data_IF_633198985128
#
_entry.id   IF_633198985128
#
_cell.length_a   1.000
_cell.length_b   1.000
_cell.length_c   1.000
_cell.angle_alpha   90.00
_cell.angle_beta   90.00
_cell.angle_gamma   90.00
#
_symmetry.space_group_name_H-M   'P 1'
#
loop_
_entity.id
_entity.type
_entity.pdbx_description
1 polymer ?
#
# COMPACT_ATOMS: atom_id res chain seq x y z
N UNK A 1 0.18 11.62 -9.98
CA UNK A 1 1.11 11.07 -8.79
C UNK A 1 0.35 12.00 -7.51
N UNK A 2 -0.66 12.66 -7.94
CA UNK A 2 -0.53 13.93 -6.81
C UNK A 2 -1.59 13.73 -5.46
N UNK A 3 -2.11 12.61 -5.59
CA UNK A 3 -2.67 11.70 -4.59
C UNK A 3 -2.28 10.44 -4.02
N UNK A 4 -0.75 10.21 -4.40
CA UNK A 4 -0.31 8.86 -4.32
C UNK A 4 0.46 9.03 -2.81
N UNK A 5 0.12 7.67 -1.60
CA UNK A 5 1.20 7.90 -0.68
C UNK A 5 2.67 7.34 -0.94
N UNK A 6 3.61 8.56 -1.26
CA UNK A 6 5.07 7.84 -1.36
C UNK A 6 5.89 8.23 -0.31
N UNK A 7 6.74 7.10 -0.38
CA UNK A 7 8.17 6.70 0.71
C UNK A 7 9.59 7.79 -0.71
N UNK A 8 10.04 8.17 0.27
CA UNK A 8 11.60 8.28 -0.54
C UNK A 8 11.69 9.65 -1.15
N UNK A 9 12.58 10.17 -1.66
CA UNK A 9 13.22 11.86 -1.93
C UNK A 9 12.14 12.07 -3.37
N UNK A 10 12.05 13.31 -3.48
CA UNK A 10 10.98 14.07 -4.58
C UNK A 10 12.27 13.59 -5.84
N UNK A 11 13.27 13.62 -5.38
CA UNK A 11 14.37 13.97 -6.93
C UNK A 11 14.73 12.42 -7.28
N UNK A 12 14.81 11.47 -6.70
CA UNK A 12 14.58 10.17 -7.21
C UNK A 12 13.93 10.01 -8.44
N UNK A 13 14.75 9.28 -9.32
CA UNK A 13 14.34 9.14 -10.79
C UNK A 13 13.76 7.69 -10.77
N UNK A 14 14.29 6.44 -9.59
CA UNK A 14 13.60 5.21 -10.07
C UNK A 14 12.13 5.82 -9.06
N UNK A 15 11.16 4.86 -9.77
CA UNK A 15 9.83 5.03 -8.61
C UNK A 15 9.16 3.77 -9.15
N UNK A 16 9.06 2.54 -7.99
CA UNK A 16 8.05 1.52 -8.12
C UNK A 16 7.21 1.86 -7.47
N UNK A 17 6.06 1.37 -7.87
CA UNK A 17 4.53 1.82 -7.80
C UNK A 17 3.98 0.59 -7.28
N UNK A 18 3.31 0.51 -6.34
CA UNK A 18 2.65 -1.27 -5.99
C UNK A 18 1.30 -1.26 -5.83
N UNK A 19 -0.04 -1.77 -6.67
CA UNK A 19 -0.87 -1.84 -6.86
C UNK A 19 -1.62 -3.21 -5.99
N UNK A 20 -2.13 -2.72 -4.82
CA UNK A 20 -2.06 -3.81 -3.34
C UNK A 20 -3.03 -3.77 -2.66
N UNK A 21 -3.57 -5.00 -2.11
CA UNK A 21 -4.92 -5.16 -1.51
C UNK A 21 -4.44 -5.27 0.17
N UNK A 22 -5.02 -4.91 1.03
CA UNK A 22 -4.65 -5.16 2.53
C UNK A 22 -5.11 -6.55 2.45
N UNK A 23 -5.66 -7.06 2.34
CA UNK A 23 -6.39 -8.65 2.36
C UNK A 23 -5.72 -9.80 1.52
N UNK A 24 -5.42 -9.23 0.69
CA UNK A 24 -4.62 -10.16 -0.06
C UNK A 24 -3.24 -10.92 0.75
N UNK A 25 -3.54 -12.34 0.63
CA UNK A 25 -1.90 -12.72 0.71
C UNK A 25 -0.83 -12.77 0.27
N UNK A 26 -0.88 -12.79 -0.88
CA UNK A 26 0.44 -11.84 -1.36
C UNK A 26 0.83 -10.99 -1.54
N UNK A 27 -0.16 -10.00 -1.26
CA UNK A 27 0.55 -8.85 -0.36
C UNK A 27 1.16 -8.43 0.73
N UNK A 28 0.41 -9.45 1.39
CA UNK A 28 1.04 -9.25 2.85
C UNK A 28 2.19 -10.45 2.59
N UNK A 29 2.46 -11.11 1.66
CA UNK A 29 4.09 -12.20 1.76
C UNK A 29 5.05 -10.57 1.48
N UNK A 30 4.92 -10.00 0.37
CA UNK A 30 5.78 -8.91 -0.18
C UNK A 30 5.85 -8.00 0.90
N UNK A 31 4.94 -7.83 1.73
CA UNK A 31 5.40 -6.62 2.68
C UNK A 31 6.78 -6.66 3.44
N UNK A 32 7.15 -8.03 4.15
CA UNK A 32 8.83 -7.91 4.67
C UNK A 32 10.02 -7.48 3.51
N UNK A 33 9.42 -7.81 2.34
CA UNK A 33 10.63 -7.81 1.54
C UNK A 33 10.35 -6.38 0.78
N UNK A 34 9.57 -5.75 1.12
CA UNK A 34 9.54 -4.75 0.43
C UNK A 34 9.90 -3.29 1.57
N UNK A 35 9.77 -4.01 2.76
CA UNK A 35 10.31 -3.13 3.86
C UNK A 35 11.87 -3.43 3.97
N UNK A 36 12.34 -4.55 3.52
CA UNK A 36 13.82 -4.71 3.48
C UNK A 36 14.32 -3.95 2.38
N UNK A 37 13.89 -4.02 1.13
CA UNK A 37 14.23 -3.07 -0.05
C UNK A 37 14.25 -1.85 0.17
N UNK A 38 13.14 -1.25 0.71
CA UNK A 38 12.68 0.39 1.07
C UNK A 38 13.86 0.72 2.06
N UNK A 39 14.19 -0.03 2.93
CA UNK A 39 15.68 0.16 3.95
C UNK A 39 16.74 0.51 3.24
N UNK A 40 16.77 -0.66 2.30
CA UNK A 40 18.23 -0.83 1.28
C UNK A 40 18.25 0.40 0.12
N UNK A 41 17.31 0.86 -0.09
CA UNK A 41 17.23 2.08 -1.55
C UNK A 41 16.40 2.78 -1.49
N UNK A 42 15.45 3.45 -0.47
CA UNK A 42 14.51 4.24 -0.06
C UNK A 42 15.17 5.57 0.17
N UNK A 43 16.49 5.63 0.20
CA UNK A 43 17.46 7.09 -0.39
C UNK A 43 17.49 7.43 -1.79
N UNK A 44 17.44 6.80 -2.55
CA UNK A 44 17.89 6.54 -4.11
C UNK A 44 16.43 6.18 -4.79
N UNK A 45 15.57 6.08 -4.30
CA UNK A 45 14.19 5.58 -4.90
C UNK A 45 12.87 6.16 -4.55
N UNK A 46 11.34 6.34 -5.79
CA UNK A 46 10.03 6.83 -4.65
C UNK A 46 9.55 5.22 -4.66
N UNK A 47 8.62 5.38 -3.54
CA UNK A 47 7.86 3.88 -4.03
C UNK A 47 6.45 4.92 -3.26
N UNK A 48 5.20 4.29 -3.98
CA UNK A 48 4.27 4.47 -4.31
C UNK A 48 3.27 3.59 -3.67
N UNK A 49 2.24 3.68 -2.75
CA UNK A 49 1.21 2.67 -3.17
C UNK A 49 0.15 3.22 -3.24
N UNK A 50 -0.38 2.00 -3.81
CA UNK A 50 -1.94 2.50 -4.71
C UNK A 50 -2.89 1.23 -4.46
N UNK A 51 -4.35 1.79 -3.67
CA UNK A 51 -5.51 0.95 -3.30
C UNK A 51 -5.80 0.07 -4.78
N UNK A 52 -6.20 -1.04 -4.53
CA UNK A 52 -6.82 -1.93 -5.40
C UNK A 52 -7.41 -3.48 -4.48
N UNK A 53 -8.24 -2.71 -3.66
CA UNK A 53 -9.37 -3.80 -3.10
C UNK A 53 -10.04 -4.31 -4.12
N UNK A 54 -9.70 -6.08 -4.08
CA UNK A 54 -10.08 -7.41 -4.45
C UNK A 54 -11.96 -7.35 -4.49
N UNK A 55 -12.60 -7.38 -5.01
CA UNK A 55 -14.39 -7.70 -4.59
C UNK A 55 -14.45 -9.12 -4.04
N UNK A 56 -13.47 -10.15 -4.15
CA UNK A 56 -13.79 -11.36 -2.99
C UNK A 56 -12.84 -11.14 -1.74
N UNK A 57 -12.61 -10.06 -1.58
CA UNK A 57 -12.13 -9.24 -0.41
C UNK A 57 -13.06 -8.84 0.46
N UNK A 58 -13.79 -9.10 1.24
CA UNK A 58 -14.57 -8.13 2.20
C UNK A 58 -14.33 -7.18 3.13
N UNK A 59 -13.01 -7.55 3.39
CA UNK A 59 -12.20 -6.17 4.44
C UNK A 59 -10.89 -5.60 3.45
N UNK A 60 -10.65 -6.07 2.59
CA UNK A 60 -9.92 -5.30 1.84
C UNK A 60 -10.44 -3.96 1.39
N UNK A 61 -11.70 -3.45 1.33
CA UNK A 61 -11.88 -1.61 0.99
C UNK A 61 -12.08 -1.25 2.58
N UNK A 62 -12.62 -1.65 3.94
CA UNK A 62 -12.44 -1.25 5.09
C UNK A 62 -11.09 -0.82 5.63
N UNK A 63 -10.14 -2.06 5.45
CA UNK A 63 -8.79 -1.84 5.26
C UNK A 63 -7.86 -0.32 4.60
N UNK A 64 -8.46 -0.68 3.41
CA UNK A 64 -8.26 0.59 2.40
C UNK A 64 -8.32 1.84 2.97
N UNK A 65 -9.74 2.03 3.53
CA UNK A 65 -10.35 3.12 4.49
C UNK A 65 -9.68 3.40 5.45
N UNK A 66 -9.72 2.67 6.21
CA UNK A 66 -8.52 2.89 7.37
C UNK A 66 -7.23 3.69 7.21
N UNK A 67 -6.58 3.22 6.32
CA UNK A 67 -5.48 3.08 6.04
C UNK A 67 -5.31 5.20 5.65
N UNK A 68 -6.46 5.37 4.84
CA UNK A 68 -6.25 6.71 4.55
C UNK A 68 -7.20 7.63 5.20
N UNK A 69 -7.55 7.04 6.07
CA UNK A 69 -8.05 8.47 7.35
C UNK A 69 -6.69 8.43 8.51
N UNK A 70 -6.18 7.30 8.60
CA UNK A 70 -4.98 7.40 9.43
C UNK A 70 -4.07 8.19 8.50
N UNK A 71 -3.84 8.12 6.99
CA UNK A 71 -3.18 8.82 6.10
C UNK A 71 -3.32 10.67 6.79
N UNK A 72 -4.50 11.11 6.50
CA UNK A 72 -4.89 12.39 7.07
C UNK A 72 -4.98 12.78 8.12
N UNK A 73 -4.89 12.12 9.21
CA UNK A 73 -4.13 12.34 10.66
C UNK A 73 -1.90 12.07 10.23
N UNK A 74 -1.87 12.06 9.17
CA UNK A 74 -0.06 11.80 8.80
C UNK A 74 0.44 10.34 9.46
N UNK A 75 -0.44 9.40 9.45
CA UNK A 75 -0.07 8.28 10.11
C UNK A 75 -0.65 7.02 9.03
N UNK A 76 -0.44 7.33 7.09
CA UNK A 76 -0.84 6.38 6.72
C UNK A 76 0.02 5.09 6.95
N UNK A 77 1.28 5.36 6.58
CA UNK A 77 2.37 4.33 6.58
C UNK A 77 2.60 3.49 7.69
N UNK A 78 1.99 3.97 9.18
CA UNK A 78 2.04 3.39 10.07
C UNK A 78 1.06 2.23 10.37
N UNK A 79 -0.27 2.66 9.32
CA UNK A 79 -1.68 2.12 9.77
C UNK A 79 -1.32 1.02 8.35
N UNK A 80 -0.48 1.20 7.41
CA UNK A 80 -0.26 0.38 6.03
C UNK A 80 0.50 -0.75 6.88
N UNK A 81 1.48 -0.01 7.52
CA UNK A 81 1.94 -1.63 8.11
C UNK A 81 1.42 -2.64 9.11
N UNK A 82 0.73 -1.72 10.06
CA UNK A 82 0.13 -2.58 11.25
C UNK A 82 -0.88 -3.47 10.65
N UNK A 83 -1.89 -3.12 9.60
CA UNK A 83 -2.51 -3.41 8.86
C UNK A 83 -2.02 -4.78 7.91
N UNK A 84 -1.09 -4.91 7.48
CA UNK A 84 -0.17 -6.01 6.88
C UNK A 84 0.19 -6.96 7.86
N UNK A 85 0.96 -6.45 8.86
CA UNK A 85 1.74 -7.23 9.64
C UNK A 85 0.57 -8.15 10.96
N UNK A 86 -0.61 -7.70 11.26
CA UNK A 86 -1.81 -7.90 11.44
C UNK A 86 -2.81 -8.59 10.29
N UNK A 87 -2.18 -8.55 9.47
CA UNK A 87 -3.31 -9.53 8.29
C UNK A 87 -3.94 -10.41 8.87
N UNK A 88 -3.06 -11.71 9.63
CA UNK A 88 -3.46 -13.14 9.47
C UNK A 88 -4.78 -12.85 10.83
N UNK A 89 -5.00 -12.10 11.73
CA UNK A 89 -5.74 -11.75 12.61
C UNK A 89 -6.95 -11.29 12.16
N UNK A 90 -7.02 -10.37 11.32
CA UNK A 90 -8.89 -10.09 11.17
C UNK A 90 -8.74 -10.29 9.30
N UNK A 91 -8.16 -10.71 8.38
CA UNK A 91 -8.51 -11.15 6.94
C UNK A 91 -9.75 -11.73 7.22
N UNK A 92 -9.69 -13.05 8.02
CA UNK A 92 -11.08 -14.50 8.08
C UNK A 92 -12.10 -13.48 8.62
N UNK A 93 -12.06 -12.05 9.80
CA UNK A 93 -13.41 -12.30 9.95
C UNK A 93 -14.47 -11.88 9.17
N UNK A 94 -15.78 -11.66 9.55
CA UNK A 94 -16.64 -11.21 9.12
C UNK A 94 -16.41 -9.46 9.22
N UNK A 95 -16.20 -8.96 10.08
CA UNK A 95 -15.83 -7.27 10.64
C UNK A 95 -14.48 -7.42 11.02
N UNK A 96 -14.36 -6.65 10.39
CA UNK A 96 -12.39 -6.49 10.93
C UNK A 96 -12.59 -4.95 11.08
N UNK A 97 -13.86 -4.07 11.51
CA UNK A 97 -13.46 -2.30 11.58
C UNK A 97 -12.92 -2.13 13.52
N UNK A 98 -13.31 -3.03 14.03
CA UNK A 98 -12.99 -2.71 15.48
C UNK A 98 -11.25 -3.20 16.11
N UNK A 99 -10.80 -4.10 14.92
CA UNK A 99 -9.30 -4.26 15.23
C UNK A 99 -8.87 -3.08 14.26
N UNK A 100 -8.98 -2.65 13.14
CA UNK A 100 -8.92 -1.37 12.88
C UNK A 100 -9.00 -0.08 13.68
N UNK A 101 -9.86 0.10 14.41
CA UNK A 101 -10.51 1.02 15.57
C UNK A 101 -8.95 0.91 16.18
N UNK A 102 -8.69 -0.28 16.95
CA UNK A 102 -7.90 -0.81 18.02
C UNK A 102 -6.18 -0.18 17.56
N UNK A 103 -6.07 -0.65 15.79
CA UNK A 103 -4.48 0.09 15.50
C UNK A 103 -4.83 1.57 15.40
N UNK A 104 -5.86 2.06 15.32
CA UNK A 104 -6.27 3.48 15.24
C UNK A 104 -5.76 4.43 16.53
N UNK A 105 -6.35 4.02 17.78
CA UNK A 105 -5.78 4.01 19.50
C UNK A 105 -4.28 3.84 18.96
N UNK A 106 -3.82 2.71 19.15
CA UNK A 106 -2.07 2.09 19.11
C UNK A 106 -1.23 3.74 18.86
N UNK A 107 -2.05 3.71 17.35
CA UNK A 107 -0.98 4.74 16.68
C UNK A 107 -1.38 6.42 16.94
N UNK A 108 -2.38 6.59 18.50
CA UNK A 108 -2.46 8.14 18.70
C UNK A 108 -3.40 8.86 18.13
N UNK A 109 -4.38 8.48 16.87
CA UNK A 109 -4.98 9.26 16.12
C UNK A 109 -5.93 9.69 16.77
N UNK A 110 -7.08 11.07 16.85
CA UNK A 110 -8.27 11.14 17.02
C UNK A 110 -9.37 10.49 16.66
N UNK A 111 -9.84 9.50 17.17
CA UNK A 111 -10.74 8.41 16.94
C UNK A 111 -11.65 9.06 16.45
N UNK A 112 -12.94 10.43 16.90
CA UNK A 112 -13.98 11.01 16.18
C UNK A 112 -13.58 11.17 14.97
N UNK A 113 -12.74 11.92 14.45
CA UNK A 113 -11.71 12.27 13.19
C UNK A 113 -11.78 11.38 12.65
N UNK A 114 -11.50 10.00 12.75
CA UNK A 114 -10.78 8.76 12.06
C UNK A 114 -12.47 8.40 11.79
N UNK A 115 -13.12 8.11 12.64
CA UNK A 115 -14.42 7.85 12.08
C UNK A 115 -15.33 8.34 11.03
N UNK A 116 -15.00 9.95 11.68
CA UNK A 116 -15.89 10.47 10.83
C UNK A 116 -14.90 10.37 8.88
N UNK A 117 -13.71 10.54 9.12
CA UNK A 117 -12.77 10.50 7.86
C UNK A 117 -13.53 8.96 7.26
N UNK A 118 -13.57 7.45 7.86
CA UNK A 118 -13.78 6.67 7.11
C UNK A 118 -15.01 6.46 6.55
N UNK A 119 -15.98 6.94 7.16
CA UNK A 119 -17.32 7.58 6.37
C UNK A 119 -17.28 8.51 4.59
N UNK A 120 -16.39 9.09 5.08
CA UNK A 120 -16.23 10.10 3.73
C UNK A 120 -16.10 10.34 2.57
N UNK A 121 -17.12 10.47 1.48
CA UNK A 121 -17.12 10.48 0.35
C UNK A 121 -15.66 10.48 -0.58
N UNK A 122 -14.87 11.77 -0.58
CA UNK A 122 -13.85 11.85 -0.94
C UNK A 122 -12.78 10.80 -0.32
N UNK A 123 -12.61 10.17 0.88
CA UNK A 123 -11.58 8.89 0.82
C UNK A 123 -12.34 7.89 0.22
N UNK A 124 -13.30 7.25 0.04
CA UNK A 124 -14.01 6.28 -0.92
C UNK A 124 -13.57 6.81 -2.26
N UNK A 125 -13.38 8.40 -3.22
CA UNK A 125 -13.54 8.37 -4.48
C UNK A 125 -11.95 7.90 -4.42
N UNK A 126 -10.70 8.17 -4.11
CA UNK A 126 -9.59 8.31 -3.70
C UNK A 126 -8.57 6.71 -3.88
N UNK A 127 -9.96 6.15 -3.54
CA UNK A 127 -9.72 4.22 -3.32
C UNK A 127 -9.56 4.17 -4.64
N UNK A 128 -11.46 4.73 -5.17
CA UNK A 128 -11.98 4.33 -6.19
C UNK A 128 -11.32 5.04 -7.69
N UNK A 129 -10.67 5.73 -7.59
CA UNK A 129 -9.50 6.09 -8.43
C UNK A 129 -8.68 5.43 -8.70
N UNK A 130 -7.85 5.32 -7.83
CA UNK A 130 -6.54 3.98 -7.61
C UNK A 130 -7.19 2.15 -8.38
N UNK A 131 -8.08 2.55 -7.75
CA UNK A 131 -8.65 1.08 -8.49
C UNK A 131 -9.11 1.00 -9.97
N UNK A 132 -9.91 2.35 -10.26
CA UNK A 132 -10.13 2.71 -11.52
C UNK A 132 -8.49 2.28 -12.60
N UNK A 133 -8.12 3.41 -11.96
CA UNK A 133 -6.40 3.07 -12.53
C UNK A 133 -6.06 2.12 -12.78
N UNK A 134 -5.43 1.11 -12.21
CA UNK A 134 -5.28 -0.55 -12.00
C UNK A 134 -6.20 -1.48 -12.80
N UNK A 135 -7.44 -0.75 -13.14
CA UNK A 135 -8.40 -1.21 -14.22
C UNK A 135 -7.94 -1.12 -15.28
N UNK A 136 -7.59 -0.10 -15.23
CA UNK A 136 -7.37 0.46 -17.30
C UNK A 136 -6.59 0.52 -17.47
N UNK A 137 -5.47 -0.75 -16.36
CA UNK A 137 -4.45 -1.02 -17.12
C UNK A 137 -4.50 -2.41 -17.11
N UNK A 138 -5.51 -3.05 -16.82
CA UNK A 138 -5.70 -4.42 -16.92
C UNK A 138 -4.87 -5.49 -16.39
N UNK A 139 -5.05 -5.22 -14.89
CA UNK A 139 -3.79 -5.42 -14.14
C UNK A 139 -4.46 -7.19 -13.40
N UNK A 140 -3.74 -8.32 -13.58
CA UNK A 140 -3.66 -9.66 -13.34
C UNK A 140 -4.69 -10.10 -12.06
N UNK A 141 -3.74 -8.97 -11.06
CA UNK A 141 -4.27 -9.24 -9.06
C UNK A 141 -3.45 -8.17 -8.53
N UNK A 142 -3.14 -8.54 -7.52
CA UNK A 142 -2.43 -7.87 -6.25
C UNK A 142 -1.45 -9.03 -5.40
N UNK A 143 -0.65 -8.27 -5.76
CA UNK A 143 0.31 -7.22 -5.73
C UNK A 143 0.43 -7.28 -7.16
N UNK A 144 0.20 -6.13 -8.14
CA UNK A 144 1.19 -5.73 -8.75
C UNK A 144 2.31 -4.48 -9.33
N UNK A 145 3.54 -4.66 -9.45
CA UNK A 145 4.16 -3.63 -9.69
C UNK A 145 4.89 -2.62 -10.52
N UNK A 146 4.70 -1.69 -11.05
CA UNK A 146 5.49 -1.01 -11.95
C UNK A 146 6.75 -0.33 -11.71
N UNK A 147 7.75 -0.62 -12.14
CA UNK A 147 8.99 0.22 -12.06
C UNK A 147 9.23 1.15 -13.61
N UNK A 148 9.37 2.39 -13.14
CA UNK A 148 9.83 3.15 -14.06
C UNK A 148 8.75 3.19 -15.19
N UNK A 149 7.47 2.95 -14.86
CA UNK A 149 6.00 3.01 -15.49
C UNK A 149 6.31 1.83 -16.55
N UNK A 150 7.16 1.06 -16.48
CA UNK A 150 6.52 -0.95 -16.73
C UNK A 150 6.39 -1.73 -15.95
N UNK A 151 4.94 -2.71 -16.03
CA UNK A 151 4.78 -3.61 -15.25
C UNK A 151 5.93 -4.70 -15.18
N UNK A 152 6.16 -4.81 -14.01
CA UNK A 152 6.98 -6.39 -13.95
C UNK A 152 6.26 -7.48 -13.62
N UNK A 153 7.48 -8.90 -13.62
CA UNK A 153 6.40 -9.90 -13.14
C UNK A 153 6.91 -10.18 -11.49
N UNK A 154 6.11 -10.25 -10.98
CA UNK A 154 6.10 -10.27 -9.38
C UNK A 154 7.59 -11.04 -8.99
N UNK A 155 8.49 -10.45 -8.42
CA UNK A 155 9.73 -11.30 -8.68
C UNK A 155 9.92 -12.56 -7.31
N UNK A 156 10.49 -13.37 -7.70
CA UNK A 156 10.54 -14.45 -6.79
C UNK A 156 11.29 -13.93 -5.48
N UNK A 157 10.46 -13.48 -4.26
CA UNK A 157 11.42 -12.53 -2.98
C UNK A 157 12.21 -12.17 -3.26
N UNK A 158 13.25 -11.78 -2.27
CA UNK A 158 13.99 -10.51 -1.72
C UNK A 158 14.95 -10.32 -3.20
N UNK A 159 15.85 -11.29 -3.32
CA UNK A 159 16.83 -11.43 -4.02
C UNK A 159 16.78 -11.41 -5.53
N UNK A 160 15.74 -11.59 -5.92
CA UNK A 160 15.80 -11.13 -7.42
C UNK A 160 14.92 -10.34 -7.22
N UNK A 161 14.16 -9.56 -6.56
CA UNK A 161 13.50 -8.05 -6.94
C UNK A 161 14.74 -7.08 -6.29
N UNK A 162 15.13 -7.51 -5.49
CA UNK A 162 16.47 -6.60 -5.10
C UNK A 162 17.58 -6.60 -6.51
N UNK A 163 17.86 -7.57 -7.15
CA UNK A 163 18.64 -7.27 -8.44
C UNK A 163 18.14 -6.46 -9.31
N UNK A 164 16.91 -6.61 -9.62
CA UNK A 164 15.37 -5.84 -10.43
C UNK A 164 16.17 -4.27 -9.98
N UNK A 165 15.59 -3.97 -8.63
CA UNK A 165 16.09 -2.55 -8.44
C UNK A 165 17.33 -2.17 -8.05
N UNK A 166 18.03 -2.91 -8.09
CA UNK A 166 19.34 -2.69 -7.85
C UNK A 166 20.35 -2.62 -9.65
N UNK A 167 19.64 -2.81 -10.44
CA UNK A 167 19.92 -2.12 -11.72
C UNK A 167 19.31 -1.50 -12.58
N UNK A 168 17.52 -0.98 -11.76
CA UNK A 168 17.29 0.42 -12.21
C UNK A 168 17.93 1.61 -11.58
N UNK A 169 18.41 1.52 -10.13
CA UNK A 169 18.91 2.65 -9.24
C UNK A 169 20.47 2.90 -9.63
N UNK A 170 21.22 1.92 -10.53
CA UNK A 170 22.76 2.11 -11.08
C UNK A 170 22.36 2.95 -12.29
N UNK A 171 21.19 2.59 -13.22
CA UNK A 171 20.92 3.49 -14.37
C UNK A 171 20.72 5.11 -14.44
N UNK A 172 20.64 5.35 -12.47
CA UNK A 172 20.23 6.65 -12.74
C UNK A 172 21.32 7.30 -11.92
N UNK A 173 22.29 8.01 -12.80
CA UNK A 173 23.32 8.99 -12.55
C UNK A 173 23.39 10.38 -12.02
#
# INVERSE_FOLDING_TARGET
MTTDWVKGPAGAKTVLIEYSDFQCPACGSYHPILRKLLAEFGDRMRFAYRHFPLKQHPNAEPAARAAEAAGRQGKFWEMHDLLFEGQSTWSDLADAEGIFDGYARRLGLDLARFHADLNSAELRKTIEEDRRSGSRLNLPGTPSFFLNGTLILNPEGYDEFRKILQQSVRQDP
#
